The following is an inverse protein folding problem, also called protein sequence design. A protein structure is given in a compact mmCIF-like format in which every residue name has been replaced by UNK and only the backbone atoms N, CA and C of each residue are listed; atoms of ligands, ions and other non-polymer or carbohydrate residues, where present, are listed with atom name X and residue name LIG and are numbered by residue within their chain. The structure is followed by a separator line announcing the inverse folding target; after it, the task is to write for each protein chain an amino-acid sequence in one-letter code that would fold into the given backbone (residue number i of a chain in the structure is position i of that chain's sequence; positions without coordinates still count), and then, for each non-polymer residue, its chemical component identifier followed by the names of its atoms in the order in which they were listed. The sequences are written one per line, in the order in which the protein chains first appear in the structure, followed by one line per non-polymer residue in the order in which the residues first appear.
data_IF_912953009418
#
_entry.id   IF_912953009418
#
_cell.length_a   1.000
_cell.length_b   1.000
_cell.length_c   1.000
_cell.angle_alpha   90.00
_cell.angle_beta   90.00
_cell.angle_gamma   90.00
#
_symmetry.space_group_name_H-M   'P 1'
#
loop_
_entity.id
_entity.type
_entity.pdbx_description
1 polymer ?
#
# COMPACT_ATOMS: atom_id res chain seq x y z
N UNK A 1 10.14 2.70 55.61
CA UNK A 1 10.48 3.86 54.37
C UNK A 1 10.90 3.11 53.49
N UNK A 2 10.70 2.66 52.15
CA UNK A 2 10.87 1.72 51.35
C UNK A 2 10.52 2.64 50.13
N UNK A 3 11.39 3.26 49.59
CA UNK A 3 11.57 3.87 48.15
C UNK A 3 10.47 3.02 46.82
N UNK A 4 9.80 3.78 45.95
CA UNK A 4 9.04 4.09 45.17
C UNK A 4 10.41 2.81 43.79
N UNK A 5 9.33 1.93 42.82
CA UNK A 5 9.38 2.24 41.27
C UNK A 5 8.49 1.94 40.47
N UNK A 6 8.15 3.83 40.42
CA UNK A 6 7.13 3.76 39.29
C UNK A 6 7.87 3.17 37.76
N UNK A 7 7.11 2.34 37.07
CA UNK A 7 8.07 1.28 35.77
C UNK A 7 6.89 1.94 34.45
N UNK A 8 7.20 3.15 34.38
CA UNK A 8 6.83 4.27 32.96
C UNK A 8 7.14 3.15 31.91
N UNK A 9 6.71 1.81 31.62
CA UNK A 9 7.34 1.51 30.31
C UNK A 9 7.20 2.97 29.01
N UNK A 10 7.86 3.34 28.71
CA UNK A 10 8.22 4.21 27.77
C UNK A 10 7.85 3.40 25.95
N UNK A 11 6.91 2.70 25.45
CA UNK A 11 7.27 1.70 24.85
C UNK A 11 7.66 2.90 23.34
N UNK A 12 8.68 2.70 23.02
CA UNK A 12 9.22 3.56 21.60
C UNK A 12 7.94 3.38 20.60
N UNK A 13 7.48 4.61 20.46
CA UNK A 13 6.35 4.61 19.14
C UNK A 13 7.33 4.91 17.99
N UNK A 14 7.70 3.46 17.41
CA UNK A 14 8.32 3.49 15.85
C UNK A 14 7.29 4.15 15.26
N UNK A 15 7.44 5.42 14.92
CA UNK A 15 7.15 5.50 13.66
C UNK A 15 8.22 5.10 12.52
N UNK A 16 7.69 3.84 12.29
CA UNK A 16 8.68 3.03 11.16
C UNK A 16 7.89 4.19 10.39
N UNK A 17 8.45 4.27 9.04
CA UNK A 17 8.64 4.99 7.80
C UNK A 17 7.50 3.90 7.14
N UNK A 18 5.84 4.78 7.29
CA UNK A 18 5.13 4.19 6.63
C UNK A 18 5.08 3.38 5.11
N UNK A 19 5.05 1.68 5.12
CA UNK A 19 4.97 1.91 3.19
C UNK A 19 3.78 1.13 3.47
N UNK A 20 2.84 1.29 2.09
CA UNK A 20 1.31 0.85 1.85
C UNK A 20 1.55 -0.13 0.55
N UNK A 21 0.84 -1.19 0.74
CA UNK A 21 0.68 -1.58 -0.55
C UNK A 21 -0.42 -1.33 -0.99
N UNK A 22 -0.89 -1.52 -2.46
CA UNK A 22 -2.15 -1.22 -2.91
C UNK A 22 -2.48 -1.98 -3.89
N UNK A 23 -3.30 -3.30 -3.59
CA UNK A 23 -3.67 -3.95 -3.82
C UNK A 23 -5.31 -4.10 -5.05
N UNK A 24 -5.25 -4.69 -5.87
CA UNK A 24 -6.01 -4.88 -7.42
C UNK A 24 -6.16 -5.84 -8.11
N UNK A 25 -7.07 -6.37 -8.39
CA UNK A 25 -7.24 -7.10 -9.68
C UNK A 25 -7.10 -6.57 -11.15
N UNK A 26 -6.31 -7.56 -11.93
CA UNK A 26 -6.09 -7.46 -13.63
C UNK A 26 -7.04 -8.54 -14.31
N UNK A 27 -7.63 -8.32 -15.04
CA UNK A 27 -8.64 -9.39 -15.75
C UNK A 27 -8.84 -9.03 -17.14
N UNK A 28 -7.95 -8.19 -17.82
CA UNK A 28 -7.59 -8.07 -19.33
C UNK A 28 -6.40 -7.77 -19.90
N UNK A 29 -6.40 -7.77 -21.40
CA UNK A 29 -4.89 -7.54 -22.10
C UNK A 29 -5.34 -6.07 -22.62
N UNK A 30 -5.62 -5.08 -22.38
CA UNK A 30 -5.46 -3.68 -22.85
C UNK A 30 -5.13 -2.66 -22.25
N UNK A 31 -5.06 -1.93 -23.05
CA UNK A 31 -4.60 0.09 -22.90
C UNK A 31 -5.25 0.39 -20.96
N UNK A 32 -5.98 0.00 -20.61
CA UNK A 32 -6.59 -0.03 -19.07
C UNK A 32 -5.45 -0.32 -18.46
N UNK A 33 -4.25 -1.17 -18.61
CA UNK A 33 -3.35 -1.78 -17.66
C UNK A 33 -2.47 -0.18 -17.51
N UNK A 34 -2.27 0.67 -18.15
CA UNK A 34 -1.42 1.86 -17.72
C UNK A 34 -2.04 2.49 -16.90
N UNK A 35 -3.54 2.60 -17.30
CA UNK A 35 -4.59 3.96 -16.42
C UNK A 35 -4.49 3.39 -15.18
N UNK A 36 -4.27 1.85 -14.67
CA UNK A 36 -4.64 1.12 -13.52
C UNK A 36 -3.60 1.32 -12.78
N UNK A 37 -2.11 1.02 -13.58
CA UNK A 37 -1.43 1.26 -12.36
C UNK A 37 -0.73 2.80 -12.50
N UNK A 38 -0.72 3.85 -13.51
CA UNK A 38 -0.66 5.03 -13.01
C UNK A 38 -1.99 5.19 -11.71
N UNK A 39 -2.82 4.81 -12.45
CA UNK A 39 -4.12 5.27 -10.56
C UNK A 39 -3.39 4.95 -9.31
N UNK A 40 -2.88 3.56 -9.17
CA UNK A 40 -2.09 3.62 -8.10
C UNK A 40 -1.20 3.82 -7.52
N UNK A 41 -0.48 4.39 -8.57
CA UNK A 41 0.90 5.61 -8.31
C UNK A 41 0.28 6.76 -7.99
N UNK A 42 -1.07 7.16 -8.43
CA UNK A 42 -1.89 8.44 -8.05
C UNK A 42 -2.17 8.38 -6.58
N UNK A 43 -2.51 7.57 -6.02
CA UNK A 43 -2.77 6.99 -4.91
C UNK A 43 -1.94 6.77 -3.95
N UNK A 44 -0.70 6.27 -4.49
CA UNK A 44 0.88 6.52 -3.31
C UNK A 44 1.43 8.28 -3.33
N UNK A 45 0.85 8.85 -4.69
CA UNK A 45 1.02 10.63 -4.76
C UNK A 45 0.03 11.18 -3.61
N UNK A 46 -1.02 10.63 -3.45
CA UNK A 46 -2.32 11.32 -2.74
C UNK A 46 -1.50 11.36 -1.26
N UNK A 47 -1.02 10.09 -0.49
CA UNK A 47 -0.58 9.48 0.41
C UNK A 47 0.50 10.20 0.89
N UNK A 48 1.22 11.00 0.03
CA UNK A 48 2.30 11.76 -0.02
C UNK A 48 4.03 10.50 0.12
N UNK A 49 3.22 9.44 -0.57
CA UNK A 49 4.46 8.53 -0.64
C UNK A 49 5.41 8.28 -2.22
N UNK A 50 6.03 7.66 -1.88
CA UNK A 50 7.33 7.13 -3.16
C UNK A 50 6.73 6.18 -4.09
N UNK A 51 7.03 6.13 -5.33
CA UNK A 51 6.68 4.50 -5.79
C UNK A 51 7.92 4.28 -6.28
N UNK A 52 8.80 3.25 -6.72
CA UNK A 52 9.45 3.15 -7.86
C UNK A 52 9.02 2.08 -8.70
N UNK A 53 9.78 2.22 -9.87
CA UNK A 53 9.06 1.73 -11.18
C UNK A 53 8.76 0.27 -10.81
N UNK A 54 10.09 -0.75 -10.08
CA UNK A 54 9.75 -1.98 -10.04
C UNK A 54 8.52 -2.68 -9.08
N UNK A 55 8.38 -1.21 -8.15
CA UNK A 55 7.12 -1.75 -7.05
C UNK A 55 5.77 -1.46 -7.74
N UNK A 56 5.67 -1.48 -8.85
CA UNK A 56 4.09 -0.96 -9.78
C UNK A 56 4.05 -2.66 -10.28
N UNK A 57 2.54 -3.16 -10.13
CA UNK A 57 1.89 -3.77 -10.72
C UNK A 57 2.41 -5.39 -10.54
N UNK A 58 3.15 -5.25 -9.22
CA UNK A 58 3.82 -6.96 -8.73
C UNK A 58 2.73 -7.72 -8.63
N UNK A 59 3.02 -8.97 -9.18
CA UNK A 59 1.80 -10.20 -9.04
C UNK A 59 1.82 -10.40 -7.35
N UNK A 60 0.47 -10.86 -7.06
CA UNK A 60 0.48 -11.05 -5.33
C UNK A 60 -0.32 -12.23 -5.53
N UNK A 61 0.25 -13.57 -5.24
CA UNK A 61 -0.30 -14.53 -4.70
C UNK A 61 0.29 -15.56 -6.38
N UNK A 62 -1.18 -16.68 -6.12
CA UNK A 62 -1.24 -17.54 -7.47
C UNK A 62 -1.95 -17.06 -8.62
N UNK A 63 -3.05 -16.55 -8.35
CA UNK A 63 -3.93 -15.76 -9.46
C UNK A 63 -3.01 -14.55 -10.20
N UNK A 64 -2.85 -14.55 -11.75
CA UNK A 64 -1.93 -13.75 -12.03
C UNK A 64 -2.65 -12.29 -12.29
N UNK A 65 -4.27 -12.35 -12.03
CA UNK A 65 -4.72 -11.17 -11.62
C UNK A 65 -4.34 -10.50 -10.79
N UNK A 66 -3.95 -10.95 -9.63
CA UNK A 66 -4.02 -9.95 -8.69
C UNK A 66 -2.43 -9.61 -8.66
N UNK A 67 -2.56 -8.15 -8.66
CA UNK A 67 -1.43 -7.31 -8.57
C UNK A 67 -1.04 -6.05 -7.36
N UNK A 68 -0.56 -5.66 -7.23
CA UNK A 68 0.12 -4.45 -6.26
C UNK A 68 0.78 -3.98 -6.96
N UNK A 69 0.85 -2.56 -5.22
CA UNK A 69 1.59 -1.47 -6.07
C UNK A 69 2.27 -1.12 -4.28
N UNK A 70 3.94 -1.23 -4.25
CA UNK A 70 4.15 -0.81 -3.25
C UNK A 70 4.33 0.42 -3.15
N UNK A 71 3.88 1.60 -1.91
CA UNK A 71 4.13 2.95 -1.87
C UNK A 71 5.38 2.79 -0.58
N UNK A 72 6.13 3.56 -0.57
CA UNK A 72 7.51 3.63 0.26
C UNK A 72 7.31 5.16 0.94
N UNK A 73 7.94 4.98 2.13
CA UNK A 73 8.52 6.45 2.91
C UNK A 73 6.77 7.44 2.85
N UNK A 74 5.54 6.81 2.87
CA UNK A 74 3.97 7.10 3.29
C UNK A 74 4.30 8.37 4.47
N UNK A 75 4.08 9.81 4.36
CA UNK A 75 4.15 10.83 5.00
C UNK A 75 2.90 11.12 5.67
N UNK A 76 2.02 10.83 5.70
CA UNK A 76 0.48 10.83 6.07
C UNK A 76 0.05 9.64 6.50
N UNK A 77 -0.62 9.62 8.03
CA UNK A 77 -0.98 8.73 8.89
C UNK A 77 -2.14 8.38 8.11
N UNK A 78 -1.82 6.96 6.95
CA UNK A 78 -2.53 6.58 6.45
C UNK A 78 -3.23 5.07 7.13
N UNK A 79 -4.62 5.37 6.90
CA UNK A 79 -5.51 4.30 7.23
C UNK A 79 -5.52 3.15 6.11
N UNK A 80 -6.03 2.03 6.62
CA UNK A 80 -6.31 0.96 5.30
C UNK A 80 -7.57 1.49 4.70
N UNK A 81 -7.87 1.49 4.03
CA UNK A 81 -9.06 1.91 2.94
C UNK A 81 -8.88 0.92 1.87
N UNK A 82 -10.41 0.94 1.35
CA UNK A 82 -10.50 0.20 0.18
C UNK A 82 -11.45 1.65 -0.61
N UNK A 83 -11.02 1.63 -2.12
CA UNK A 83 -11.94 2.47 -3.22
C UNK A 83 -12.03 1.63 -3.92
N UNK A 84 -13.39 2.31 -4.62
CA UNK A 84 -13.51 1.20 -5.77
C UNK A 84 -14.06 2.58 -6.99
N UNK A 85 -13.29 2.34 -8.16
CA UNK A 85 -13.21 3.30 -9.31
C UNK A 85 -13.91 2.33 -10.36
N UNK A 86 -15.00 3.06 -11.73
CA UNK A 86 -15.28 2.68 -12.56
C UNK A 86 -14.68 3.47 -13.71
N UNK A 87 -13.91 2.80 -14.48
CA UNK A 87 -13.53 2.91 -15.68
C UNK A 87 -14.33 3.25 -16.61
N UNK A 88 -15.21 3.13 -17.37
CA UNK A 88 -16.46 3.02 -18.07
C UNK A 88 -17.23 1.77 -17.69
N UNK A 89 -17.79 0.66 -18.21
CA UNK A 89 -18.26 -0.49 -17.54
C UNK A 89 -17.69 -1.72 -16.56
N UNK A 90 -15.84 -0.98 -16.09
CA UNK A 90 -15.07 -1.92 -15.85
C UNK A 90 -15.40 -1.60 -13.97
N UNK A 91 -15.33 -2.23 -13.17
CA UNK A 91 -15.01 -1.92 -11.56
C UNK A 91 -14.02 -2.25 -11.44
N UNK A 92 -13.15 -1.74 -10.74
CA UNK A 92 -11.89 -1.70 -10.23
C UNK A 92 -12.02 -1.31 -8.56
N UNK A 93 -11.23 -2.51 -7.66
CA UNK A 93 -11.45 -2.21 -6.09
C UNK A 93 -9.78 -1.87 -6.15
N UNK A 94 -9.36 -0.71 -5.65
CA UNK A 94 -8.27 -0.76 -5.25
C UNK A 94 -7.97 -0.77 -3.18
N UNK A 95 -7.30 -1.34 -2.99
CA UNK A 95 -6.79 -2.37 -1.43
C UNK A 95 -6.16 -1.57 -0.57
N UNK A 96 -5.80 -0.46 -0.13
CA UNK A 96 -4.54 0.03 0.43
C UNK A 96 -4.16 -0.34 1.76
N UNK A 97 -3.05 -1.06 2.29
CA UNK A 97 -3.05 -1.68 3.53
C UNK A 97 -1.62 -1.14 3.67
N UNK A 98 -1.13 -0.48 4.91
CA UNK A 98 -0.31 -0.17 5.42
C UNK A 98 0.96 -0.71 6.61
N UNK A 99 1.92 -1.21 6.28
CA UNK A 99 2.49 -1.80 7.14
C UNK A 99 4.22 -1.47 6.81
N UNK A 100 4.75 -2.63 7.06
CA UNK A 100 6.27 -3.11 6.76
C UNK A 100 6.20 -4.03 5.50
N UNK A 101 6.69 -3.58 4.13
CA UNK A 101 6.61 -4.77 3.38
C UNK A 101 8.22 -4.75 3.10
N UNK A 102 8.58 -6.22 2.09
CA UNK A 102 9.87 -6.28 1.65
C UNK A 102 9.61 -5.64 0.62
N UNK A 103 11.27 -5.73 -0.49
CA UNK A 103 10.97 -5.18 -1.74
C UNK A 103 10.85 -5.85 -2.78
N UNK A 104 10.19 -5.30 -4.00
CA UNK A 104 9.44 -6.15 -4.79
C UNK A 104 8.94 -7.13 -4.64
N UNK A 105 7.70 -6.89 -3.04
CA UNK A 105 7.14 -7.93 -2.54
C UNK A 105 5.58 -6.94 -2.09
N UNK A 106 4.52 -7.72 -2.38
CA UNK A 106 2.87 -7.53 -2.13
C UNK A 106 2.90 -7.89 -0.27
N UNK A 107 3.66 -8.60 0.31
CA UNK A 107 3.49 -9.33 1.25
C UNK A 107 4.42 -8.27 2.19
N UNK A 108 3.57 -8.12 3.19
CA UNK A 108 3.90 -7.50 4.47
C UNK A 108 5.02 -8.33 5.66
#
# INVERSE_FOLDING_TARGET
MRVSAFVLTILPAFALAKDCAIYYDWSGDSQEDVFRDLRAGNICLDMDGEVAGTEIGIQNGGNQANRCTVCRKVGKSTKDSDQTVSPGDSQITYSVRCGVFGKDKCSA
#
